data_IF_107453916394
#
_entry.id   IF_107453916394
#
_cell.length_a   1.000
_cell.length_b   1.000
_cell.length_c   1.000
_cell.angle_alpha   90.00
_cell.angle_beta   90.00
_cell.angle_gamma   90.00
#
_symmetry.space_group_name_H-M   'P 1'
#
loop_
_entity.id
_entity.type
_entity.pdbx_description
1 polymer ?
#
# COMPACT_ATOMS: atom_id res chain seq x y z
N UNK A 1 2.02 -55.89 -18.07
CA UNK A 1 1.28 -54.53 -18.21
C UNK A 1 2.20 -53.69 -17.27
N UNK A 2 3.38 -53.11 -17.59
CA UNK A 2 3.92 -52.50 -16.42
C UNK A 2 4.01 -51.29 -16.65
N UNK A 3 3.14 -50.53 -15.88
CA UNK A 3 3.01 -48.78 -15.89
C UNK A 3 4.56 -48.19 -15.90
N UNK A 4 5.23 -47.96 -16.73
CA UNK A 4 6.29 -46.85 -16.48
C UNK A 4 5.54 -45.51 -16.28
N UNK A 5 5.32 -45.09 -14.57
CA UNK A 5 4.80 -43.93 -14.30
C UNK A 5 6.10 -42.87 -14.66
N UNK A 6 5.72 -42.33 -15.75
CA UNK A 6 7.41 -41.09 -15.89
C UNK A 6 6.90 -40.39 -14.69
N UNK A 7 7.70 -39.99 -13.76
CA UNK A 7 8.01 -38.87 -12.82
C UNK A 7 8.98 -37.70 -13.44
N UNK A 8 8.08 -36.80 -14.16
CA UNK A 8 8.71 -35.79 -14.35
C UNK A 8 9.18 -34.68 -13.15
N UNK A 9 10.72 -35.44 -13.42
CA UNK A 9 11.72 -34.35 -12.33
C UNK A 9 11.22 -32.91 -12.46
N UNK A 10 10.37 -32.40 -12.05
CA UNK A 10 10.54 -31.20 -12.83
C UNK A 10 11.66 -30.19 -11.62
N UNK A 11 12.83 -30.08 -11.66
CA UNK A 11 13.39 -28.84 -11.64
C UNK A 11 12.79 -27.28 -11.39
N UNK A 12 12.69 -26.63 -10.14
CA UNK A 12 12.50 -25.59 -9.84
C UNK A 12 13.38 -24.34 -10.59
N UNK A 13 12.94 -24.06 -12.07
CA UNK A 13 13.80 -23.52 -12.47
C UNK A 13 13.99 -21.94 -12.01
N UNK A 14 15.26 -21.20 -12.03
CA UNK A 14 15.49 -20.27 -11.84
C UNK A 14 15.23 -19.13 -12.41
N UNK A 15 14.70 -17.89 -12.34
CA UNK A 15 14.72 -16.76 -13.49
C UNK A 15 15.01 -16.70 -14.67
N UNK A 16 16.99 -16.61 -14.76
CA UNK A 16 17.35 -17.04 -15.56
C UNK A 16 16.67 -17.79 -16.67
N UNK A 17 16.86 -19.39 -16.27
CA UNK A 17 16.53 -20.60 -16.90
C UNK A 17 14.83 -20.39 -17.45
N UNK A 18 13.67 -19.96 -16.78
CA UNK A 18 12.51 -19.66 -16.95
C UNK A 18 12.26 -18.58 -18.28
N UNK A 19 13.27 -17.94 -18.27
CA UNK A 19 13.17 -16.81 -19.74
C UNK A 19 14.14 -17.16 -20.70
N UNK A 20 14.90 -18.03 -20.55
CA UNK A 20 15.52 -18.77 -21.72
C UNK A 20 14.76 -20.00 -21.99
N UNK A 21 13.89 -20.64 -21.22
CA UNK A 21 12.77 -21.32 -21.36
C UNK A 21 11.19 -20.63 -22.51
N UNK A 22 11.37 -19.69 -22.00
CA UNK A 22 9.71 -19.00 -23.02
C UNK A 22 10.60 -18.09 -24.09
N UNK A 23 12.00 -18.08 -23.97
CA UNK A 23 12.40 -17.69 -25.42
C UNK A 23 13.08 -18.84 -26.57
N UNK A 24 13.14 -19.93 -25.95
CA UNK A 24 13.11 -21.46 -26.65
C UNK A 24 11.83 -21.94 -27.14
N UNK A 25 10.59 -21.21 -25.85
CA UNK A 25 9.41 -21.85 -26.65
C UNK A 25 8.80 -21.54 -27.88
N UNK A 26 9.45 -20.35 -27.99
CA UNK A 26 8.83 -19.79 -29.43
C UNK A 26 9.19 -20.62 -30.63
N UNK A 27 10.19 -21.32 -30.73
CA UNK A 27 10.92 -21.86 -31.60
C UNK A 27 10.73 -23.28 -31.48
N UNK A 28 10.62 -23.91 -30.45
CA UNK A 28 10.64 -25.31 -30.46
C UNK A 28 9.22 -25.66 -29.75
N UNK A 29 8.72 -26.91 -30.10
CA UNK A 29 7.36 -27.58 -29.82
C UNK A 29 7.44 -27.85 -28.55
N UNK A 30 8.67 -28.15 -28.24
CA UNK A 30 9.16 -29.35 -27.17
C UNK A 30 9.63 -28.30 -25.71
N UNK A 31 10.09 -27.35 -26.36
CA UNK A 31 10.28 -26.32 -25.69
C UNK A 31 9.14 -25.83 -24.65
N UNK A 32 8.12 -25.45 -25.76
CA UNK A 32 6.44 -24.69 -25.61
C UNK A 32 6.04 -26.12 -24.55
N UNK A 33 5.74 -27.32 -24.92
CA UNK A 33 5.21 -27.80 -23.60
C UNK A 33 6.31 -28.01 -22.57
N UNK A 34 7.27 -28.07 -22.25
CA UNK A 34 8.24 -27.84 -20.88
C UNK A 34 7.62 -27.13 -20.43
N UNK A 35 7.30 -25.75 -21.06
CA UNK A 35 6.94 -24.11 -20.22
C UNK A 35 5.71 -24.47 -19.72
N UNK A 36 4.74 -24.85 -20.17
CA UNK A 36 2.89 -25.52 -20.02
C UNK A 36 3.59 -25.98 -18.70
N UNK A 37 4.22 -27.18 -18.76
CA UNK A 37 4.08 -28.42 -17.61
C UNK A 37 4.61 -27.53 -16.26
N UNK A 38 5.61 -26.80 -16.45
CA UNK A 38 6.44 -25.82 -15.11
C UNK A 38 5.20 -24.59 -14.58
N UNK A 39 4.31 -24.38 -16.07
CA UNK A 39 3.90 -23.27 -15.48
C UNK A 39 2.33 -23.55 -14.45
N UNK A 40 1.94 -24.88 -14.71
CA UNK A 40 0.95 -25.57 -14.45
C UNK A 40 1.80 -26.50 -13.01
N UNK A 41 2.27 -26.50 -12.99
CA UNK A 41 2.42 -27.03 -11.57
C UNK A 41 3.18 -25.79 -10.83
N UNK A 42 2.93 -24.68 -11.03
CA UNK A 42 3.66 -23.91 -10.46
C UNK A 42 2.17 -23.05 -9.62
N UNK A 43 1.21 -23.27 -10.43
CA UNK A 43 -0.04 -22.97 -10.42
C UNK A 43 -0.76 -23.38 -8.80
N UNK A 44 -0.86 -25.26 -9.59
CA UNK A 44 -0.81 -26.11 -8.27
C UNK A 44 -0.21 -25.87 -6.65
N UNK A 45 1.04 -25.53 -6.75
CA UNK A 45 2.26 -25.55 -5.89
C UNK A 45 1.32 -24.11 -4.69
N UNK A 46 0.94 -23.33 -5.88
CA UNK A 46 0.65 -21.66 -5.63
C UNK A 46 -1.00 -22.17 -4.63
N UNK A 47 -1.80 -23.48 -5.31
CA UNK A 47 -2.89 -23.52 -4.60
C UNK A 47 -2.62 -24.36 -3.72
N UNK A 48 -1.81 -25.38 -3.76
CA UNK A 48 -2.14 -26.57 -2.62
C UNK A 48 -1.23 -25.07 -1.29
N UNK A 49 -0.54 -24.69 -1.47
CA UNK A 49 -0.33 -23.55 -0.44
C UNK A 49 -0.72 -22.90 0.32
N UNK A 50 -1.79 -22.51 -0.40
CA UNK A 50 -3.74 -21.30 -0.14
C UNK A 50 -4.16 -22.57 0.59
N UNK A 51 -4.60 -23.50 0.39
CA UNK A 51 -5.16 -24.42 0.72
C UNK A 51 -4.70 -24.97 2.30
N UNK A 52 -3.22 -25.03 2.64
CA UNK A 52 -2.67 -25.64 3.97
C UNK A 52 -2.58 -24.22 5.03
N UNK A 53 -2.73 -23.13 4.42
CA UNK A 53 -2.39 -22.23 4.92
C UNK A 53 -4.13 -21.54 5.50
N UNK A 54 -5.36 -21.90 5.19
CA UNK A 54 -6.60 -22.15 5.34
C UNK A 54 -6.54 -22.94 6.60
N UNK A 55 -6.94 -24.21 5.83
CA UNK A 55 -6.65 -25.48 6.90
C UNK A 55 -5.70 -25.14 7.99
N UNK A 56 -4.65 -24.46 8.39
CA UNK A 56 -3.98 -24.15 9.35
C UNK A 56 -4.72 -23.01 10.58
N UNK A 57 -5.04 -21.82 9.68
CA UNK A 57 -5.94 -20.79 10.06
C UNK A 57 -7.52 -21.32 10.65
N UNK A 58 -7.81 -22.53 10.61
CA UNK A 58 -9.18 -23.13 10.54
C UNK A 58 -8.40 -23.96 12.31
N UNK A 59 -7.80 -24.72 11.67
CA UNK A 59 -7.51 -25.72 13.09
C UNK A 59 -7.07 -24.77 14.15
N UNK A 60 -6.21 -23.37 14.38
CA UNK A 60 -5.91 -22.18 15.01
C UNK A 60 -7.59 -21.82 16.17
N UNK A 61 -7.87 -21.40 15.19
CA UNK A 61 -9.39 -21.07 15.22
C UNK A 61 -10.17 -22.47 16.26
N UNK A 62 -10.28 -23.24 15.81
CA UNK A 62 -10.75 -24.41 16.20
C UNK A 62 -10.52 -24.96 17.89
N UNK A 63 -8.79 -24.90 17.88
CA UNK A 63 -8.36 -24.48 19.27
C UNK A 63 -8.65 -23.40 19.76
N UNK A 64 -8.85 -22.18 19.35
CA UNK A 64 -8.98 -21.03 19.95
C UNK A 64 -10.39 -21.47 21.06
N UNK A 65 -10.98 -21.88 19.84
CA UNK A 65 -12.60 -22.08 20.22
C UNK A 65 -12.49 -23.12 21.06
N UNK A 66 -12.06 -24.47 21.21
CA UNK A 66 -11.95 -25.24 22.46
C UNK A 66 -11.02 -25.06 23.79
N UNK A 67 -10.46 -24.10 23.42
CA UNK A 67 -9.38 -23.62 24.71
C UNK A 67 -10.37 -22.67 25.48
N UNK A 68 -11.19 -21.95 25.28
CA UNK A 68 -12.02 -20.44 25.57
C UNK A 68 -12.93 -21.80 26.29
N UNK A 69 -13.53 -22.55 25.60
CA UNK A 69 -14.70 -22.94 26.06
C UNK A 69 -14.12 -24.23 27.69
N UNK A 70 -13.15 -24.25 27.15
CA UNK A 70 -12.65 -25.45 28.96
C UNK A 70 -11.54 -24.60 30.06
N UNK A 71 -11.66 -23.04 29.44
CA UNK A 71 -11.10 -21.97 29.92
C UNK A 71 -12.31 -21.20 30.90
N UNK A 72 -13.23 -21.28 31.24
CA UNK A 72 -14.44 -21.04 31.25
C UNK A 72 -14.62 -21.58 33.11
N UNK A 73 -13.97 -22.71 33.59
CA UNK A 73 -14.08 -23.44 34.94
C UNK A 73 -12.61 -23.77 35.66
N UNK A 74 -11.64 -22.97 35.22
CA UNK A 74 -10.38 -23.00 36.13
C UNK A 74 -9.31 -21.45 36.07
N UNK A 75 -9.00 -21.27 37.20
CA UNK A 75 -7.88 -19.88 37.24
C UNK A 75 -6.71 -19.60 36.32
N UNK A 76 -6.47 -18.72 35.80
CA UNK A 76 -5.98 -18.36 34.49
C UNK A 76 -3.79 -18.42 35.48
N UNK A 77 -3.27 -19.68 34.51
CA UNK A 77 -1.86 -19.69 34.95
C UNK A 77 -1.14 -18.54 33.75
N UNK A 78 -0.17 -18.13 34.81
CA UNK A 78 0.65 -16.75 34.05
C UNK A 78 1.66 -17.48 33.43
N UNK A 79 1.68 -16.92 32.21
CA UNK A 79 2.61 -16.92 30.56
C UNK A 79 4.10 -15.84 31.20
N UNK A 80 4.99 -15.96 30.99
CA UNK A 80 6.24 -15.56 31.19
C UNK A 80 6.10 -14.29 30.55
N UNK A 81 6.48 -13.52 31.40
CA UNK A 81 7.04 -12.48 30.70
C UNK A 81 8.73 -12.09 30.06
N UNK A 82 8.31 -12.23 28.87
CA UNK A 82 10.13 -11.50 27.92
C UNK A 82 9.83 -9.98 28.64
N UNK A 83 10.89 -9.53 29.11
CA UNK A 83 11.50 -8.47 29.27
C UNK A 83 11.47 -6.89 28.64
N UNK A 84 10.86 -7.46 27.52
CA UNK A 84 10.03 -6.29 26.79
C UNK A 84 8.23 -6.20 27.18
N UNK A 85 8.17 -5.94 28.52
CA UNK A 85 6.60 -6.29 28.69
C UNK A 85 6.10 -5.34 28.02
N UNK A 86 4.47 -5.90 28.52
CA UNK A 86 3.27 -5.39 28.21
C UNK A 86 2.90 -3.88 28.16
N UNK A 87 3.91 -3.60 28.75
CA UNK A 87 3.97 -2.08 29.21
C UNK A 87 4.56 -1.30 28.20
N UNK A 88 4.84 -1.45 26.84
CA UNK A 88 5.17 -1.29 25.54
C UNK A 88 4.46 -0.76 24.58
N UNK A 89 3.17 -0.81 25.63
CA UNK A 89 2.17 0.07 25.09
C UNK A 89 2.27 1.58 25.58
N UNK A 90 2.61 2.47 24.78
CA UNK A 90 2.45 3.98 24.82
C UNK A 90 1.64 4.22 25.81
N UNK A 91 1.75 4.48 27.20
CA UNK A 91 1.21 4.94 28.60
C UNK A 91 0.88 6.93 28.42
N UNK A 92 0.03 6.61 27.09
CA UNK A 92 -1.01 8.10 27.27
C UNK A 92 -2.34 7.33 26.72
N UNK A 93 -3.09 7.61 27.42
CA UNK A 93 -4.61 7.30 27.48
C UNK A 93 -5.09 6.07 26.96
N UNK A 94 -5.58 5.37 27.75
CA UNK A 94 -6.70 3.54 27.61
C UNK A 94 -8.12 4.38 26.72
N UNK A 95 -7.44 5.00 25.94
CA UNK A 95 -8.34 5.12 24.98
C UNK A 95 -8.96 3.93 24.42
N UNK A 96 -10.71 3.23 24.45
CA UNK A 96 -11.13 2.05 24.00
C UNK A 96 -11.35 2.32 22.63
N UNK A 97 -10.30 2.97 21.60
CA UNK A 97 -11.02 3.02 20.54
C UNK A 97 -9.85 3.04 19.16
N UNK A 98 -9.41 3.04 18.34
CA UNK A 98 -8.88 2.88 17.01
C UNK A 98 -7.21 4.17 16.78
N UNK A 99 -6.40 4.12 17.60
CA UNK A 99 -5.61 4.66 17.39
C UNK A 99 -5.52 5.46 15.82
N UNK A 100 -5.33 6.61 15.99
CA UNK A 100 -4.65 7.41 15.11
C UNK A 100 -3.51 7.65 14.97
N UNK A 101 -2.69 7.30 14.47
CA UNK A 101 -1.02 6.99 14.09
C UNK A 101 -0.62 7.05 12.71
N UNK A 102 -0.08 8.01 12.64
CA UNK A 102 0.78 8.74 11.30
C UNK A 102 2.43 8.34 11.49
N UNK A 103 3.07 7.70 10.49
CA UNK A 103 4.36 7.48 10.66
C UNK A 103 5.42 8.61 9.49
N UNK A 104 6.09 9.04 9.95
CA UNK A 104 6.58 9.95 9.30
C UNK A 104 7.96 9.99 9.02
N UNK A 105 8.58 9.32 7.57
CA UNK A 105 9.74 8.91 7.93
C UNK A 105 11.04 9.96 6.90
N UNK A 106 12.61 9.32 6.47
CA UNK A 106 13.11 10.30 6.05
C UNK A 106 13.09 11.39 6.31
N UNK A 107 13.01 12.08 8.06
CA UNK A 107 13.13 13.75 8.65
C UNK A 107 14.87 13.47 8.62
N UNK A 108 15.19 15.19 8.33
CA UNK A 108 16.81 15.23 8.55
C UNK A 108 16.79 14.65 10.25
N UNK A 109 18.30 14.40 10.57
CA UNK A 109 19.06 14.44 11.92
C UNK A 109 18.65 15.66 12.17
N UNK A 110 19.26 16.66 11.94
CA UNK A 110 18.77 17.84 12.67
C UNK A 110 17.08 18.41 13.08
N UNK A 111 16.09 17.88 12.21
CA UNK A 111 14.87 18.28 12.74
C UNK A 111 14.66 18.16 14.56
N UNK A 112 13.81 18.98 14.19
CA UNK A 112 13.17 19.18 16.09
C UNK A 112 11.79 18.73 16.24
N UNK A 113 11.59 18.67 17.61
CA UNK A 113 10.00 18.43 17.18
C UNK A 113 9.40 19.53 17.02
N UNK A 114 9.79 21.11 17.00
CA UNK A 114 9.05 22.18 16.85
C UNK A 114 9.05 22.04 14.93
N UNK A 115 10.17 21.94 14.47
CA UNK A 115 10.26 21.97 13.06
C UNK A 115 9.22 21.11 11.98
N UNK A 116 8.77 19.99 13.20
CA UNK A 116 7.22 18.86 13.09
C UNK A 116 6.73 19.74 13.03
N UNK A 117 6.27 20.30 14.60
CA UNK A 117 5.23 20.88 14.53
C UNK A 117 4.45 22.05 14.10
N UNK A 118 5.82 22.79 13.27
CA UNK A 118 5.49 23.81 12.32
C UNK A 118 5.51 23.55 10.87
N UNK A 119 5.48 22.49 10.72
CA UNK A 119 5.35 21.72 8.91
C UNK A 119 3.81 21.29 9.31
N UNK A 120 3.25 20.44 9.93
CA UNK A 120 2.22 19.58 10.46
C UNK A 120 1.14 20.80 11.19
N UNK A 121 1.45 22.07 11.34
CA UNK A 121 0.56 23.05 12.02
C UNK A 121 -0.89 22.93 11.67
N UNK A 122 -0.90 22.51 10.28
CA UNK A 122 -2.54 22.51 9.75
C UNK A 122 -3.21 21.24 10.21
N UNK A 123 -2.68 20.50 10.99
CA UNK A 123 -3.47 19.01 10.87
C UNK A 123 -3.55 19.21 12.76
N UNK A 124 -2.62 20.16 13.45
CA UNK A 124 -2.73 19.70 15.03
C UNK A 124 -2.16 18.72 15.57
N UNK A 125 -1.19 18.20 15.74
CA UNK A 125 -0.31 17.21 16.13
C UNK A 125 -0.93 17.31 17.74
N UNK A 126 -0.85 16.11 18.15
CA UNK A 126 -1.65 16.26 19.48
C UNK A 126 -0.26 15.94 20.47
N UNK A 127 -0.12 14.41 20.08
CA UNK A 127 1.59 13.76 20.39
C UNK A 127 2.84 13.34 18.99
N UNK A 128 3.98 14.01 19.43
CA UNK A 128 4.62 13.94 18.47
C UNK A 128 5.85 12.91 18.93
N UNK A 129 6.05 11.62 18.84
CA UNK A 129 6.94 10.79 19.04
C UNK A 129 8.20 11.01 18.22
N UNK A 130 9.24 11.41 18.28
CA UNK A 130 10.60 11.81 17.55
C UNK A 130 11.70 10.70 18.08
N UNK A 131 12.15 10.20 16.52
CA UNK A 131 13.29 9.28 16.70
C UNK A 131 14.35 9.68 16.00
N UNK A 132 15.02 10.36 16.47
CA UNK A 132 16.09 11.19 15.81
C UNK A 132 17.24 10.15 15.27
N UNK A 133 17.58 9.17 16.08
CA UNK A 133 18.27 8.23 15.84
C UNK A 133 18.15 7.35 14.18
N UNK A 134 16.94 7.67 13.57
CA UNK A 134 16.63 6.72 12.56
C UNK A 134 15.69 7.71 11.64
N UNK A 135 15.47 8.96 11.83
CA UNK A 135 15.71 10.43 11.24
C UNK A 135 13.78 9.75 10.80
N UNK A 136 12.92 9.17 11.75
CA UNK A 136 12.06 9.47 11.65
C UNK A 136 10.83 9.65 12.86
N UNK A 137 9.11 10.26 12.63
CA UNK A 137 8.60 10.82 13.80
C UNK A 137 7.27 9.69 13.80
N UNK A 138 6.46 9.32 14.77
CA UNK A 138 5.32 9.18 14.96
C UNK A 138 4.35 10.20 15.38
N UNK A 139 3.02 10.75 14.78
CA UNK A 139 2.43 11.36 14.87
C UNK A 139 1.21 10.65 15.56
N UNK A 140 0.42 10.86 16.64
CA UNK A 140 -0.68 10.42 17.29
C UNK A 140 -1.68 11.70 17.54
N UNK A 141 -3.21 11.62 16.78
CA UNK A 141 -3.99 11.88 17.27
C UNK A 141 -4.76 11.47 18.41
N UNK A 142 -5.30 12.32 19.22
CA UNK A 142 -6.49 12.32 20.21
C UNK A 142 -7.43 11.59 19.90
N UNK A 143 -8.09 10.72 20.12
CA UNK A 143 -9.29 9.80 19.67
C UNK A 143 -10.51 10.94 20.89
N UNK A 144 -10.59 12.12 21.26
CA UNK A 144 -11.69 12.66 21.24
C UNK A 144 -13.33 12.79 19.95
N UNK A 145 -13.15 13.08 19.36
CA UNK A 145 -13.33 13.00 18.01
C UNK A 145 -13.37 11.96 16.53
N UNK A 146 -13.58 10.82 16.23
CA UNK A 146 -12.66 9.76 15.69
C UNK A 146 -12.96 10.75 13.97
N UNK A 147 -13.79 11.75 13.58
CA UNK A 147 -13.80 11.97 12.73
C UNK A 147 -13.23 13.30 12.11
N UNK A 148 -12.89 14.04 13.19
CA UNK A 148 -11.59 15.31 13.38
C UNK A 148 -10.19 14.89 13.19
N UNK A 149 -10.27 13.41 14.33
CA UNK A 149 -8.94 12.67 14.07
C UNK A 149 -8.61 12.55 12.95
N UNK A 150 -9.77 11.99 11.71
CA UNK A 150 -8.88 11.47 10.45
C UNK A 150 -9.44 12.56 9.38
N UNK A 151 -9.83 13.98 10.03
CA UNK A 151 -9.42 15.14 9.01
C UNK A 151 -8.32 15.61 9.08
N UNK A 152 -7.82 15.99 10.33
CA UNK A 152 -6.76 16.02 10.76
C UNK A 152 -5.48 15.37 9.60
N UNK A 153 -5.68 13.73 10.22
CA UNK A 153 -4.42 12.61 9.41
C UNK A 153 -4.49 12.82 7.80
N UNK A 154 -6.33 12.77 7.06
CA UNK A 154 -6.06 13.66 5.81
C UNK A 154 -5.52 14.16 5.25
N UNK A 155 -5.37 15.58 6.23
CA UNK A 155 -4.57 16.50 5.83
C UNK A 155 -2.78 16.79 5.88
N UNK A 156 -2.97 15.74 6.68
CA UNK A 156 -1.45 15.09 6.91
C UNK A 156 -0.64 14.59 5.44
N UNK A 157 -1.22 13.47 5.68
CA UNK A 157 -1.18 12.37 4.44
C UNK A 157 -1.15 13.06 2.98
N UNK A 158 -1.47 14.46 3.01
CA UNK A 158 -1.18 15.13 1.72
C UNK A 158 0.12 16.21 1.66
N UNK A 159 0.58 16.53 2.56
CA UNK A 159 2.00 16.89 3.11
C UNK A 159 3.01 15.33 2.51
N UNK A 160 2.80 14.40 2.01
CA UNK A 160 3.39 13.45 1.57
C UNK A 160 4.38 13.65 0.81
N UNK A 161 5.83 13.65 0.76
CA UNK A 161 6.47 14.02 -0.22
C UNK A 161 7.43 15.52 -0.19
N UNK A 162 6.69 16.61 0.76
CA UNK A 162 7.03 17.75 1.21
C UNK A 162 8.56 17.86 1.70
N UNK A 163 9.05 19.39 1.27
CA UNK A 163 9.92 19.27 1.50
C UNK A 163 10.60 20.37 2.95
N UNK A 164 11.10 19.24 3.87
CA UNK A 164 11.81 20.05 5.35
C UNK A 164 13.06 20.24 5.41
N UNK A 165 14.26 20.96 5.68
CA UNK A 165 14.82 21.32 5.61
C UNK A 165 15.87 20.69 4.35
N UNK A 166 15.15 21.51 3.23
CA UNK A 166 16.13 20.81 2.02
C UNK A 166 15.75 19.29 1.96
N UNK A 167 14.84 18.21 2.75
CA UNK A 167 14.56 17.02 2.36
C UNK A 167 12.76 16.43 2.38
N UNK A 168 12.84 15.47 1.13
CA UNK A 168 11.63 15.13 0.94
C UNK A 168 11.14 14.74 2.01
N UNK A 169 10.05 14.53 2.89
CA UNK A 169 9.49 13.39 4.04
C UNK A 169 8.88 12.54 3.74
N UNK A 170 8.60 11.67 3.72
CA UNK A 170 7.67 10.94 3.80
C UNK A 170 6.49 10.62 4.95
N UNK A 171 5.05 10.97 4.69
CA UNK A 171 4.27 10.69 5.63
C UNK A 171 3.27 9.40 4.97
N UNK A 172 2.86 8.28 5.80
CA UNK A 172 2.32 7.11 5.70
C UNK A 172 1.29 6.70 6.61
N UNK A 173 0.48 5.91 6.42
CA UNK A 173 -0.58 5.60 7.25
C UNK A 173 0.20 4.37 8.30
N UNK A 174 -0.18 3.91 9.32
CA UNK A 174 0.71 3.24 10.33
C UNK A 174 -0.30 1.78 10.64
N UNK A 175 -0.28 0.63 10.66
CA UNK A 175 -1.35 -0.03 11.22
C UNK A 175 -1.44 -0.88 12.75
N UNK A 176 -0.20 0.25 13.27
CA UNK A 176 -0.15 -1.11 14.46
C UNK A 176 0.60 -2.12 14.71
N UNK A 177 1.17 -2.33 15.70
CA UNK A 177 1.81 -3.89 15.57
C UNK A 177 3.59 -3.55 15.26
N UNK A 178 4.31 -4.37 16.07
CA UNK A 178 6.04 -3.86 15.51
C UNK A 178 6.41 -4.65 14.80
N UNK A 179 7.55 -3.95 13.94
CA UNK A 179 8.14 -5.03 13.16
C UNK A 179 7.65 -4.79 12.14
N UNK A 180 8.07 -5.78 10.71
CA UNK A 180 7.74 -5.50 9.65
C UNK A 180 7.36 -7.53 9.37
N UNK A 181 6.04 -7.38 10.26
CA UNK A 181 5.26 -8.97 9.85
C UNK A 181 4.30 -8.60 9.04
N UNK A 182 3.82 -9.76 8.08
CA UNK A 182 3.24 -9.72 6.82
C UNK A 182 1.84 -9.29 7.31
N UNK A 183 1.07 -9.36 8.41
CA UNK A 183 -0.34 -8.70 8.48
C UNK A 183 -0.05 -7.30 8.91
N UNK A 184 0.68 -6.92 9.42
CA UNK A 184 1.10 -5.28 9.14
C UNK A 184 1.12 -4.71 8.11
N UNK A 185 2.23 -5.40 7.02
CA UNK A 185 2.20 -5.23 5.66
C UNK A 185 0.76 -4.89 4.90
N UNK A 186 -0.04 -6.30 4.96
CA UNK A 186 -1.27 -6.17 4.48
C UNK A 186 -2.64 -5.30 5.19
N UNK A 187 -2.17 -4.73 5.88
CA UNK A 187 -3.57 -4.00 6.75
C UNK A 187 -2.56 -2.52 5.95
N UNK A 188 -1.43 -2.58 6.04
CA UNK A 188 -1.33 -0.97 5.06
C UNK A 188 -1.78 -1.12 3.45
N UNK A 189 -1.19 -2.12 3.08
CA UNK A 189 -1.80 -2.22 1.47
C UNK A 189 -3.52 -1.93 1.69
N UNK A 190 -3.80 -2.61 2.40
CA UNK A 190 -5.63 -1.98 2.23
C UNK A 190 -5.84 -0.91 2.64
N UNK A 191 -5.02 -0.05 3.57
CA UNK A 191 -5.42 0.95 4.22
C UNK A 191 -5.22 2.04 2.83
N UNK A 192 -4.09 1.68 2.08
CA UNK A 192 -3.27 2.82 0.97
C UNK A 192 -4.12 2.62 -0.51
N UNK A 193 -4.54 1.26 -0.96
CA UNK A 193 -5.30 1.33 -2.02
C UNK A 193 -6.36 1.61 -1.73
N UNK A 194 -7.29 1.82 -0.21
CA UNK A 194 -8.42 2.52 -0.16
C UNK A 194 -8.19 4.13 0.00
N UNK A 195 -7.16 4.53 -0.04
CA UNK A 195 -6.76 6.32 -0.04
C UNK A 195 -6.66 6.42 -1.04
N UNK A 196 -5.71 5.49 -1.96
CA UNK A 196 -5.68 5.80 -3.58
C UNK A 196 -7.06 5.85 -4.25
N UNK A 197 -7.83 4.90 -4.11
CA UNK A 197 -9.31 4.78 -4.48
C UNK A 197 -10.35 6.23 -4.16
N UNK A 198 -10.19 6.56 -2.89
CA UNK A 198 -10.75 8.16 -2.77
C UNK A 198 -9.78 9.10 -2.89
N UNK A 199 -8.69 9.07 -3.25
CA UNK A 199 -7.79 10.32 -3.63
C UNK A 199 -8.59 10.32 -6.10
N UNK A 200 -8.26 9.19 -5.93
CA UNK A 200 -8.62 8.94 -7.42
C UNK A 200 -10.33 9.24 -7.66
N UNK A 201 -11.34 8.86 -6.81
CA UNK A 201 -12.28 9.56 -6.49
C UNK A 201 -12.44 11.03 -6.79
N UNK A 202 -11.99 11.67 -5.89
CA UNK A 202 -11.88 13.01 -5.64
C UNK A 202 -10.88 13.77 -7.02
N UNK A 203 -10.05 13.45 -7.50
CA UNK A 203 -9.62 13.80 -8.76
C UNK A 203 -10.22 13.87 -9.76
N UNK A 204 -11.13 12.79 -10.20
CA UNK A 204 -12.10 12.98 -11.01
C UNK A 204 -13.64 13.41 -10.97
N UNK A 205 -13.92 13.35 -9.91
CA UNK A 205 -14.88 14.52 -9.61
C UNK A 205 -14.78 16.15 -9.40
N UNK A 206 -12.95 16.09 -9.20
CA UNK A 206 -12.57 17.94 -9.65
C UNK A 206 -12.74 18.01 -11.04
N UNK A 207 -12.07 16.99 -11.86
CA UNK A 207 -12.35 17.12 -13.31
C UNK A 207 -13.37 17.56 -13.82
N UNK A 208 -14.52 16.45 -13.60
CA UNK A 208 -15.80 16.66 -13.77
C UNK A 208 -16.54 18.01 -13.29
N UNK A 209 -16.28 18.44 -12.60
CA UNK A 209 -16.91 20.04 -12.08
C UNK A 209 -16.08 20.68 -13.15
N UNK A 210 -14.46 21.12 -13.47
CA UNK A 210 -14.03 21.72 -14.11
C UNK A 210 -14.38 21.81 -15.46
N UNK A 211 -14.56 20.66 -15.76
CA UNK A 211 -15.05 20.41 -17.16
C UNK A 211 -16.34 20.83 -17.81
N UNK A 212 -17.78 20.35 -16.34
CA UNK A 212 -18.59 21.14 -16.38
C UNK A 212 -18.44 23.10 -16.05
N UNK A 213 -17.66 23.70 -15.70
CA UNK A 213 -17.56 24.69 -15.32
C UNK A 213 -17.19 25.47 -16.79
N UNK A 214 -15.99 25.01 -17.48
CA UNK A 214 -15.40 25.06 -18.11
C UNK A 214 -16.10 24.58 -19.60
N UNK A 215 -17.14 24.40 -19.62
CA UNK A 215 -18.18 24.14 -20.74
C UNK A 215 -19.89 25.14 -20.17
N UNK A 216 -19.74 25.41 -19.44
CA UNK A 216 -20.59 26.52 -19.04
C UNK A 216 -20.05 27.72 -19.39
N UNK A 217 -18.66 28.32 -19.20
CA UNK A 217 -18.09 29.28 -19.78
C UNK A 217 -17.97 29.13 -21.10
N UNK A 218 -17.88 28.45 -21.76
CA UNK A 218 -17.59 28.23 -23.29
C UNK A 218 -18.97 28.38 -24.20
N UNK A 219 -19.95 28.29 -23.29
CA UNK A 219 -21.57 28.41 -23.71
C UNK A 219 -21.85 29.89 -23.43
N UNK A 220 -21.65 30.35 -22.16
CA UNK A 220 -21.70 32.08 -22.11
C UNK A 220 -21.01 32.55 -23.10
N UNK A 221 -19.26 32.55 -23.28
CA UNK A 221 -18.52 32.94 -24.38
C UNK A 221 -19.25 32.85 -25.94
N UNK A 222 -20.27 32.29 -26.14
CA UNK A 222 -20.68 32.38 -27.39
C UNK A 222 -19.50 31.91 -28.61
N UNK A 223 -18.98 30.70 -28.47
CA UNK A 223 -18.22 30.26 -29.27
C UNK A 223 -19.00 28.64 -29.57
N UNK A 224 -19.53 28.87 -31.13
CA UNK A 224 -20.53 27.88 -31.69
C UNK A 224 -19.07 26.40 -31.97
N UNK A 225 -19.87 25.19 -31.68
CA UNK A 225 -19.09 24.63 -31.51
C UNK A 225 -19.31 24.34 -33.98
N UNK A 226 -18.16 24.46 -34.71
CA UNK A 226 -17.72 23.97 -35.35
C UNK A 226 -17.10 22.44 -35.05
N UNK A 227 -18.59 21.72 -35.62
CA UNK A 227 -17.70 20.41 -35.62
C UNK A 227 -16.90 20.28 -36.92
N UNK A 228 -15.77 20.32 -36.37
CA UNK A 228 -14.45 19.49 -37.47
C UNK A 228 -14.44 18.13 -36.75
N UNK A 229 -15.24 17.25 -37.67
CA UNK A 229 -14.88 16.36 -38.25
C UNK A 229 -13.48 16.15 -38.89
N UNK A 230 -12.14 15.27 -37.76
CA UNK A 230 -10.98 15.09 -37.77
C UNK A 230 -11.05 13.70 -37.73
N UNK A 231 -10.87 12.55 -38.88
CA UNK A 231 -10.71 11.30 -38.82
C UNK A 231 -9.80 11.98 -39.76
N UNK A 232 -8.26 12.02 -39.62
CA UNK A 232 -6.86 12.13 -39.66
C UNK A 232 -5.61 11.39 -39.12
N UNK A 233 -5.61 10.29 -39.48
CA UNK A 233 -3.91 10.01 -39.11
C UNK A 233 -3.07 10.45 -37.92
N UNK A 234 -2.18 10.06 -37.55
CA UNK A 234 -0.86 10.39 -36.98
C UNK A 234 -0.39 11.05 -37.22
N UNK A 235 -0.49 12.34 -35.83
CA UNK A 235 0.24 13.77 -35.66
C UNK A 235 0.73 13.54 -34.30
N UNK A 236 1.94 13.23 -34.02
CA UNK A 236 2.36 13.08 -32.86
C UNK A 236 2.46 14.26 -31.58
N UNK A 237 1.64 14.22 -30.37
CA UNK A 237 1.43 14.81 -29.59
C UNK A 237 2.76 15.48 -28.83
N UNK A 238 3.46 16.05 -28.99
CA UNK A 238 4.37 17.25 -28.47
C UNK A 238 4.34 18.39 -28.81
N UNK A 239 4.31 18.42 -27.03
CA UNK A 239 3.83 19.98 -26.72
C UNK A 239 4.91 20.67 -27.62
N UNK A 240 4.27 22.39 -27.77
CA UNK A 240 5.62 23.28 -28.72
C UNK A 240 6.25 23.88 -27.94
N UNK A 241 6.70 23.73 -26.54
CA UNK A 241 8.08 24.08 -26.39
C UNK A 241 9.41 22.78 -26.54
N UNK A 242 8.92 21.52 -26.50
CA UNK A 242 9.72 20.16 -27.01
C UNK A 242 9.86 20.46 -28.23
N UNK A 243 9.18 20.62 -29.38
CA UNK A 243 9.67 20.77 -30.65
C UNK A 243 10.49 21.68 -30.74
N UNK A 244 10.43 23.06 -30.17
CA UNK A 244 11.39 24.00 -30.49
C UNK A 244 12.75 23.65 -30.12
N UNK A 245 12.84 22.64 -29.17
CA UNK A 245 14.58 22.22 -28.19
C UNK A 245 14.57 21.01 -29.35
N UNK A 246 13.75 20.28 -30.17
CA UNK A 246 14.55 19.09 -31.05
C UNK A 246 14.50 20.06 -32.50
N UNK A 247 14.45 21.06 -32.57
CA UNK A 247 14.73 21.98 -34.16
C UNK A 247 14.79 21.28 -35.18
N UNK A 248 12.76 21.00 -35.17
CA UNK A 248 12.37 20.78 -36.29
C UNK A 248 11.46 21.89 -36.86
N UNK A 249 11.32 22.82 -37.09
CA UNK A 249 10.51 23.49 -37.66
C UNK A 249 10.25 22.93 -39.31
#
# INVERSE_FOLDING_TARGET
MSDTETQLNTQKLSKKQLKALRFKAKTSTNAAEELKIVEETKEREIENEKKRKIEEAEAVKKAEAEAAEKAANEPPKKKRKTRRGKKGRGSVDKSEGPRFILFVGNLPYKATEEDIQKHFKNCEPTNIRLRTDKGCAFIEYKNEDPMESKRQMDIALRLHKSTLDGRKINVELTAGGGGNSLDRKEKIKVKNEKLEEERMKRTLAEKDKKNKADAEKRKADGIEEKEEDNDVSGGTGVHPDRAKMLGLE
#
